data_IF_076753312185
#
_entry.id   IF_076753312185
#
_cell.length_a   1.000
_cell.length_b   1.000
_cell.length_c   1.000
_cell.angle_alpha   90.00
_cell.angle_beta   90.00
_cell.angle_gamma   90.00
#
_symmetry.space_group_name_H-M   'P 1'
#
loop_
_entity.id
_entity.type
_entity.pdbx_description
1 polymer ?
#
# COMPACT_ATOMS: atom_id res chain seq x y z
N UNK A 1 -14.77 -11.99 -14.33
CA UNK A 1 -14.26 -10.82 -15.57
C UNK A 1 -13.28 -10.36 -16.67
N UNK A 2 -12.85 -10.91 -17.41
CA UNK A 2 -11.74 -10.61 -17.82
C UNK A 2 -11.58 -8.97 -17.86
N UNK A 3 -10.57 -8.62 -17.74
CA UNK A 3 -9.89 -7.07 -17.51
C UNK A 3 -9.20 -6.50 -18.50
N UNK A 4 -9.88 -5.53 -19.53
CA UNK A 4 -9.94 -5.13 -20.88
C UNK A 4 -8.63 -4.48 -21.27
N UNK A 5 -7.34 -5.43 -21.30
CA UNK A 5 -6.56 -4.54 -21.32
C UNK A 5 -6.36 -4.09 -23.08
N UNK A 6 -7.13 -3.91 -23.55
CA UNK A 6 -7.29 -3.56 -25.44
C UNK A 6 -7.61 -1.94 -24.85
N UNK A 7 -8.17 -1.38 -24.16
CA UNK A 7 -8.42 -0.12 -23.93
C UNK A 7 -7.58 0.81 -24.34
N UNK A 8 -7.17 1.98 -25.20
CA UNK A 8 -6.44 2.75 -25.57
C UNK A 8 -5.73 3.21 -24.33
N UNK A 9 -6.78 4.13 -23.28
CA UNK A 9 -5.93 4.87 -21.80
C UNK A 9 -5.70 3.66 -20.84
N UNK A 10 -6.27 2.54 -20.66
CA UNK A 10 -5.44 1.46 -19.95
C UNK A 10 -4.50 0.84 -20.12
N UNK A 11 -4.03 0.98 -21.47
CA UNK A 11 -2.90 0.45 -22.16
C UNK A 11 -1.58 1.27 -21.72
N UNK A 12 -1.98 2.03 -21.65
CA UNK A 12 -1.41 4.11 -21.59
C UNK A 12 -0.48 3.48 -20.22
N UNK A 13 -1.61 3.70 -19.32
CA UNK A 13 -1.65 4.00 -17.71
C UNK A 13 -0.94 2.45 -17.08
N UNK A 14 -1.38 0.90 -17.95
CA UNK A 14 -0.27 -0.24 -17.70
C UNK A 14 1.53 0.23 -18.01
N UNK A 15 1.59 0.47 -19.60
CA UNK A 15 2.46 0.98 -19.99
C UNK A 15 3.87 1.99 -18.98
N UNK A 16 2.91 3.20 -18.43
CA UNK A 16 3.92 3.53 -17.72
C UNK A 16 3.81 2.78 -16.13
N UNK A 17 3.07 2.53 -15.60
CA UNK A 17 3.02 1.47 -14.60
C UNK A 17 4.28 0.46 -14.49
N UNK A 18 4.39 -0.03 -15.51
CA UNK A 18 5.35 -1.31 -15.99
C UNK A 18 6.80 -0.83 -16.06
N UNK A 19 6.59 0.81 -16.64
CA UNK A 19 8.30 1.65 -16.47
C UNK A 19 8.68 1.67 -15.11
N UNK A 20 7.60 2.23 -14.37
CA UNK A 20 7.43 2.99 -13.18
C UNK A 20 8.43 1.40 -11.98
N UNK A 21 7.79 0.17 -12.61
CA UNK A 21 7.84 -1.14 -11.58
C UNK A 21 9.83 -1.22 -11.46
N UNK A 22 10.23 -0.71 -12.89
CA UNK A 22 11.45 -0.94 -13.44
C UNK A 22 12.58 -0.13 -12.08
N UNK A 23 12.15 0.97 -11.69
CA UNK A 23 12.90 1.99 -10.55
C UNK A 23 12.63 1.45 -9.28
N UNK A 24 13.89 0.70 -8.69
CA UNK A 24 14.24 0.01 -7.73
C UNK A 24 14.04 0.76 -6.24
N UNK A 25 13.14 -0.29 -5.43
CA UNK A 25 12.70 0.85 -3.68
C UNK A 25 11.56 2.16 -3.61
N UNK A 26 11.59 2.19 -4.86
CA UNK A 26 9.91 3.25 -4.97
C UNK A 26 8.92 2.91 -5.25
N UNK A 27 7.79 3.00 -4.26
CA UNK A 27 6.54 2.87 -5.01
C UNK A 27 5.70 3.39 -6.49
N UNK A 28 4.57 3.13 -6.56
CA UNK A 28 4.14 3.49 -7.57
C UNK A 28 2.57 4.33 -7.23
N UNK A 29 2.65 5.51 -8.08
CA UNK A 29 1.42 6.63 -7.14
C UNK A 29 0.50 6.69 -8.14
N UNK A 30 -0.82 5.70 -8.51
CA UNK A 30 -1.67 5.95 -9.15
C UNK A 30 -2.58 7.63 -8.84
N UNK A 31 -2.57 8.48 -9.86
CA UNK A 31 -3.98 9.57 -9.22
C UNK A 31 -5.07 9.49 -10.88
N UNK A 32 -6.31 9.65 -10.38
CA UNK A 32 -7.02 10.22 -11.37
C UNK A 32 -8.53 9.76 -10.34
N UNK A 33 -9.59 10.66 -11.34
CA UNK A 33 -10.87 10.18 -11.14
C UNK A 33 -11.57 8.71 -10.50
N UNK A 34 -12.58 8.49 -9.53
CA UNK A 34 -13.26 7.11 -9.35
C UNK A 34 -13.48 6.59 -10.61
N UNK A 35 -13.80 5.54 -10.21
CA UNK A 35 -13.87 4.56 -11.25
C UNK A 35 -13.39 4.29 -12.39
N UNK A 36 -11.79 5.34 -13.20
CA UNK A 36 -11.19 4.55 -13.61
C UNK A 36 -10.64 3.87 -13.78
N UNK A 37 -10.76 2.83 -12.89
CA UNK A 37 -9.68 1.45 -12.96
C UNK A 37 -8.56 0.89 -12.35
N UNK A 38 -8.09 2.21 -11.79
CA UNK A 38 -6.49 2.45 -10.88
C UNK A 38 -6.44 1.02 -10.13
N UNK A 39 -7.22 0.60 -9.66
CA UNK A 39 -7.17 -0.54 -8.39
C UNK A 39 -7.44 -1.96 -9.25
N UNK A 40 -8.11 -2.05 -10.57
CA UNK A 40 -8.32 -3.41 -10.79
C UNK A 40 -7.09 -3.19 -12.05
N UNK A 41 -6.49 -2.21 -12.66
CA UNK A 41 -5.31 -2.54 -13.41
C UNK A 41 -4.21 -2.75 -12.52
N UNK A 42 -3.79 -2.23 -11.37
CA UNK A 42 -2.72 -2.96 -10.31
C UNK A 42 -3.03 -4.24 -10.31
N UNK A 43 -4.29 -4.88 -9.58
CA UNK A 43 -5.00 -6.18 -8.86
C UNK A 43 -4.51 -6.76 -10.12
N UNK A 44 -5.06 -6.62 -11.31
CA UNK A 44 -5.19 -7.66 -12.80
C UNK A 44 -3.37 -7.56 -13.16
N UNK A 45 -2.84 -6.72 -13.00
CA UNK A 45 -1.08 -6.69 -13.27
C UNK A 45 0.06 -7.67 -12.36
N UNK A 46 -0.74 -7.75 -10.92
CA UNK A 46 -0.39 -8.12 -10.00
C UNK A 46 -0.46 -10.03 -10.42
N UNK A 47 -1.91 -10.56 -10.67
CA UNK A 47 -2.14 -12.04 -10.85
C UNK A 47 -1.60 -11.89 -12.44
N UNK A 48 -1.45 -11.05 -13.46
CA UNK A 48 -0.92 -11.70 -14.59
C UNK A 48 0.96 -11.99 -14.27
N UNK A 49 1.27 -11.08 -13.46
CA UNK A 49 3.36 -11.22 -13.22
C UNK A 49 3.48 -12.01 -11.66
N UNK A 50 2.19 -13.15 -11.22
CA UNK A 50 2.28 -13.94 -10.29
C UNK A 50 2.41 -13.96 -9.03
N UNK A 51 2.31 -12.27 -8.74
CA UNK A 51 1.81 -11.61 -7.46
C UNK A 51 1.29 -11.83 -6.97
N UNK A 52 0.56 -12.41 -5.78
CA UNK A 52 -0.95 -12.09 -4.95
C UNK A 52 -0.26 -10.39 -4.43
N UNK A 53 -1.41 -9.96 -4.29
CA UNK A 53 -1.63 -8.33 -4.02
C UNK A 53 -2.84 -7.75 -3.02
N UNK A 54 -2.11 -7.32 -1.74
CA UNK A 54 -3.27 -7.17 -0.71
C UNK A 54 -3.80 -5.61 -0.84
N UNK A 55 -4.75 -5.58 -1.31
CA UNK A 55 -5.44 -4.25 -1.13
C UNK A 55 -5.89 -3.61 0.27
N UNK A 56 -5.35 -2.12 0.29
CA UNK A 56 -5.78 -1.79 1.95
C UNK A 56 -6.33 -0.24 1.65
N UNK A 57 -7.24 -0.21 1.75
CA UNK A 57 -8.28 0.94 2.21
C UNK A 57 -7.98 1.79 2.89
N UNK A 58 -7.69 3.24 2.67
CA UNK A 58 -7.14 3.69 3.89
C UNK A 58 -8.69 4.74 4.26
N UNK A 59 -8.37 5.70 5.50
CA UNK A 59 -9.24 6.17 5.55
C UNK A 59 -8.73 7.15 7.33
N UNK A 60 -9.48 7.96 7.09
CA UNK A 60 -9.06 9.09 8.68
C UNK A 60 -9.11 7.99 9.98
N UNK A 61 -9.78 6.68 10.04
CA UNK A 61 -9.73 6.28 11.38
C UNK A 61 -8.99 5.13 10.92
N UNK A 62 -7.71 4.86 10.41
CA UNK A 62 -6.94 3.86 10.18
C UNK A 62 -5.85 4.12 11.15
N UNK A 63 -5.21 3.01 11.68
CA UNK A 63 -4.31 3.76 12.68
C UNK A 63 -3.32 2.20 11.99
N UNK A 64 -1.73 2.86 12.49
CA UNK A 64 -0.53 1.47 12.50
C UNK A 64 -0.73 0.26 12.87
N UNK A 65 -1.98 -0.13 14.08
CA UNK A 65 -2.35 -1.28 14.45
C UNK A 65 -2.82 -2.28 13.27
N UNK A 66 -3.93 -1.93 12.49
CA UNK A 66 -4.37 -1.98 11.60
C UNK A 66 -3.42 -2.39 9.97
N UNK A 67 -2.08 -1.62 10.35
CA UNK A 67 -1.33 -1.95 9.35
C UNK A 67 -0.45 -3.11 9.61
N UNK A 68 0.38 -2.61 10.87
CA UNK A 68 1.47 -3.86 11.01
C UNK A 68 0.79 -4.84 12.30
N UNK A 69 0.05 -4.34 13.18
CA UNK A 69 -0.56 -5.48 14.34
C UNK A 69 -0.75 -4.66 15.51
N UNK A 70 -0.83 -5.20 16.53
CA UNK A 70 -1.33 -5.10 17.66
C UNK A 70 -1.16 -6.26 18.81
N UNK A 71 -0.75 -6.19 19.81
CA UNK A 71 -1.01 -7.02 21.25
C UNK A 71 -2.68 -7.62 21.58
N UNK A 72 -3.10 -8.54 20.84
CA UNK A 72 -4.76 -8.70 21.18
C UNK A 72 -4.73 -9.53 22.71
N UNK A 73 -6.07 -9.69 22.76
CA UNK A 73 -6.37 -10.63 23.34
C UNK A 73 -6.70 -12.10 23.06
N UNK A 74 -5.78 -12.73 23.77
CA UNK A 74 -5.56 -13.91 23.11
C UNK A 74 -6.85 -14.66 23.28
N UNK A 75 -7.03 -15.91 22.62
CA UNK A 75 -8.27 -16.58 22.46
C UNK A 75 -8.61 -17.70 23.68
N UNK A 76 -7.15 -18.20 24.32
CA UNK A 76 -7.41 -18.40 25.63
C UNK A 76 -8.01 -17.89 27.15
N UNK A 77 -9.00 -17.66 27.41
CA UNK A 77 -9.38 -16.90 28.73
C UNK A 77 -9.11 -15.59 28.62
N UNK A 78 -9.13 -14.92 27.74
CA UNK A 78 -8.72 -13.27 27.56
C UNK A 78 -7.88 -12.90 28.55
N UNK A 79 -6.78 -13.72 29.24
CA UNK A 79 -6.22 -13.51 30.16
C UNK A 79 -4.19 -12.94 29.24
N UNK A 80 -4.46 -13.35 28.70
CA UNK A 80 -3.01 -13.58 27.82
C UNK A 80 -3.00 -12.52 26.18
N UNK A 81 -2.37 -11.39 26.61
CA UNK A 81 -2.21 -10.83 25.32
C UNK A 81 -1.53 -11.51 24.25
N UNK A 82 -1.53 -11.21 23.13
CA UNK A 82 -0.62 -11.74 22.06
C UNK A 82 -0.60 -11.11 21.33
N UNK A 83 1.05 -10.39 20.96
CA UNK A 83 1.08 -10.04 19.25
C UNK A 83 0.55 -11.18 18.36
N UNK A 84 -0.13 -9.85 17.21
CA UNK A 84 -0.84 -10.65 16.23
C UNK A 84 -0.56 -9.40 14.79
N UNK A 85 0.18 -10.00 13.86
CA UNK A 85 0.50 -9.97 12.71
C UNK A 85 -0.58 -8.79 11.88
N UNK A 86 -0.70 -7.65 11.44
CA UNK A 86 -1.77 -7.12 10.75
C UNK A 86 -1.50 -7.27 9.31
N UNK A 87 -2.82 -7.51 8.38
CA UNK A 87 -2.42 -8.13 6.95
C UNK A 87 -1.08 -7.18 5.92
N UNK A 88 -0.76 -6.04 6.32
CA UNK A 88 -0.22 -5.50 5.28
C UNK A 88 1.27 -5.76 6.22
N UNK A 89 1.99 -6.15 7.22
CA UNK A 89 3.14 -6.28 8.16
C UNK A 89 2.96 -8.20 7.11
N UNK A 90 2.16 -8.96 7.04
CA UNK A 90 2.16 -10.00 6.68
C UNK A 90 2.49 -9.99 5.27
N UNK A 91 1.43 -9.25 4.84
CA UNK A 91 2.36 -9.52 3.19
C UNK A 91 3.55 -8.83 2.65
N UNK A 92 3.76 -7.74 3.47
CA UNK A 92 5.27 -7.58 3.63
C UNK A 92 6.25 -8.65 3.54
N UNK A 93 6.02 -9.13 4.39
CA UNK A 93 7.07 -10.17 4.84
C UNK A 93 7.00 -11.09 3.91
N UNK A 94 5.97 -11.61 3.26
CA UNK A 94 5.64 -12.61 2.43
C UNK A 94 6.15 -12.02 1.26
N UNK A 95 6.57 -10.99 0.40
CA UNK A 95 6.60 -10.45 -0.79
C UNK A 95 5.40 -10.23 -1.39
N UNK A 96 4.62 -9.83 -0.96
CA UNK A 96 3.37 -9.58 -1.92
C UNK A 96 3.29 -8.22 -1.93
N UNK A 97 2.62 -7.57 -3.21
CA UNK A 97 2.44 -6.46 -3.58
C UNK A 97 1.11 -6.14 -2.46
N UNK A 98 1.02 -4.80 -2.43
CA UNK A 98 0.47 -4.11 -1.59
C UNK A 98 -0.01 -2.38 -2.33
N UNK A 99 -1.33 -2.46 -2.60
CA UNK A 99 -2.22 -1.27 -2.82
C UNK A 99 -2.60 -0.76 -1.82
N UNK A 100 -2.23 0.42 -1.32
CA UNK A 100 -2.99 1.84 -0.75
C UNK A 100 -4.13 2.42 -1.21
N UNK A 101 -5.51 2.07 -1.47
CA UNK A 101 -6.48 2.59 -1.69
C UNK A 101 -6.56 4.00 -0.95
N UNK A 102 -7.24 5.23 -1.17
CA UNK A 102 -7.46 6.70 -0.89
C UNK A 102 -6.65 6.86 0.01
N UNK A 103 -5.04 7.00 -0.18
CA UNK A 103 -4.33 7.55 0.69
C UNK A 103 -3.90 8.85 1.63
N UNK A 104 -5.30 9.68 0.43
CA UNK A 104 -5.10 10.97 0.90
C UNK A 104 -6.09 11.33 1.90
N UNK A 105 -6.59 10.09 2.40
CA UNK A 105 -7.74 9.95 3.73
C UNK A 105 -6.59 9.63 4.97
N UNK A 106 -5.39 9.39 4.69
CA UNK A 106 -4.66 8.31 5.68
C UNK A 106 -4.60 9.73 6.95
N UNK A 107 -4.31 9.30 8.38
CA UNK A 107 -3.69 10.49 8.89
C UNK A 107 -2.09 10.23 8.26
N UNK A 108 -1.44 11.91 9.16
CA UNK A 108 -0.11 11.69 8.68
C UNK A 108 0.91 10.95 9.35
N UNK A 109 0.25 10.50 10.78
CA UNK A 109 1.10 9.53 11.48
C UNK A 109 0.82 7.69 10.67
N UNK A 110 0.10 7.49 10.07
CA UNK A 110 -0.01 6.93 9.22
C UNK A 110 0.97 7.05 8.03
N UNK A 111 0.43 8.09 7.68
CA UNK A 111 1.78 8.20 6.18
C UNK A 111 3.07 8.21 6.49
N UNK A 112 3.45 8.62 7.74
CA UNK A 112 4.65 8.81 8.31
C UNK A 112 5.48 7.22 8.43
N UNK A 113 4.24 6.43 9.31
CA UNK A 113 4.90 5.18 9.54
C UNK A 113 4.93 4.15 8.53
N UNK A 114 3.97 4.57 7.42
CA UNK A 114 4.77 3.97 5.90
C UNK A 114 5.40 4.01 5.29
N UNK A 115 6.14 5.36 5.80
CA UNK A 115 7.28 5.94 4.87
C UNK A 115 8.99 4.45 4.87
N UNK A 116 9.06 4.07 6.66
CA UNK A 116 10.11 3.48 6.51
C UNK A 116 9.65 1.54 5.85
N UNK A 117 8.48 1.22 5.17
CA UNK A 117 8.24 0.54 4.11
C UNK A 117 8.39 0.83 2.98
N UNK A 118 8.73 2.13 2.37
CA UNK A 118 8.73 3.05 0.98
C UNK A 118 10.14 3.33 0.27
N UNK A 119 10.70 3.63 1.91
CA UNK A 119 12.32 4.07 1.39
C UNK A 119 13.37 2.56 0.87
N UNK A 120 14.47 3.06 0.58
CA UNK A 120 15.42 2.06 0.24
C UNK A 120 16.03 0.63 1.35
N UNK A 121 15.36 0.56 2.63
CA UNK A 121 15.53 0.17 3.61
C UNK A 121 14.38 -1.33 3.54
N UNK A 122 13.22 -0.70 2.87
CA UNK A 122 12.10 -1.87 2.82
C UNK A 122 11.63 -2.17 3.27
N UNK A 123 12.26 -1.93 5.38
CA UNK A 123 11.85 -2.22 6.46
C UNK A 123 11.10 -1.62 7.74
N UNK A 124 10.31 -2.21 8.75
CA UNK A 124 10.26 -1.72 9.90
C UNK A 124 10.35 -2.13 11.10
N UNK A 125 10.68 -1.14 12.18
CA UNK A 125 10.64 -1.74 13.21
C UNK A 125 9.91 -1.48 13.86
N UNK A 126 9.29 -2.38 14.64
CA UNK A 126 8.12 -2.28 16.01
C UNK A 126 8.63 -2.34 17.30
N UNK A 127 8.52 -1.15 17.90
CA UNK A 127 8.33 -0.99 19.25
C UNK A 127 7.87 -2.05 20.30
N UNK A 128 6.61 -2.82 19.94
CA UNK A 128 6.40 -3.15 20.86
C UNK A 128 6.82 -5.21 20.91
N UNK A 129 7.59 -5.61 20.00
CA UNK A 129 8.50 -6.29 19.57
C UNK A 129 9.82 -6.34 19.79
N UNK A 130 10.19 -5.07 19.81
CA UNK A 130 11.58 -4.78 19.68
C UNK A 130 12.47 -5.00 18.71
N UNK A 131 11.93 -5.56 17.60
CA UNK A 131 12.89 -5.60 16.47
C UNK A 131 12.05 -5.33 15.19
N UNK A 132 12.85 -5.44 13.85
CA UNK A 132 12.83 -5.07 12.46
C UNK A 132 12.64 -5.99 11.75
N UNK A 133 11.58 -6.01 10.93
CA UNK A 133 10.98 -6.89 10.04
C UNK A 133 11.21 -6.13 8.63
N UNK A 134 12.45 -7.32 7.68
CA UNK A 134 12.45 -6.71 6.29
C UNK A 134 11.20 -7.34 5.40
N UNK A 135 11.24 -6.89 4.21
CA UNK A 135 10.51 -6.71 3.14
C UNK A 135 10.82 -7.92 2.41
N UNK A 136 10.08 -9.30 2.06
CA UNK A 136 10.30 -10.18 1.24
C UNK A 136 10.86 -9.71 -0.51
N UNK A 137 11.79 -10.78 -0.94
CA UNK A 137 11.53 -10.70 -2.24
C UNK A 137 10.59 -10.22 -3.05
N UNK A 138 10.66 -9.16 -3.95
CA UNK A 138 9.13 -9.06 -4.79
C UNK A 138 8.26 -8.00 -4.14
N UNK A 139 8.38 -7.47 -2.98
CA UNK A 139 7.50 -6.92 -2.09
C UNK A 139 7.36 -5.49 -3.03
N UNK A 140 6.16 -5.10 -3.07
CA UNK A 140 5.92 -3.80 -4.03
C UNK A 140 4.63 -3.09 -3.54
N UNK A 141 4.47 -1.62 -3.28
CA UNK A 141 3.88 -0.54 -2.78
C UNK A 141 3.22 -0.25 -3.99
N UNK A 142 2.25 -0.26 -4.18
CA UNK A 142 1.02 0.45 -5.19
C UNK A 142 0.34 1.43 -3.92
N UNK A 143 -0.30 2.78 -4.40
CA UNK A 143 -0.82 4.20 -4.12
C UNK A 143 -2.05 4.54 -5.21
N UNK A 144 -2.82 4.80 -4.65
CA UNK A 144 -4.09 5.50 -5.59
C UNK A 144 -4.86 6.16 -4.53
N UNK A 145 -4.94 7.76 -5.38
CA UNK A 145 -5.82 8.85 -4.65
C UNK A 145 -6.50 9.18 -5.68
N UNK A 146 -7.71 9.74 -5.25
CA UNK A 146 -8.42 10.84 -6.04
C UNK A 146 -8.05 12.34 -6.08
N UNK A 147 -8.21 13.40 -6.54
CA UNK A 147 -7.51 14.49 -7.23
C UNK A 147 -8.19 15.21 -5.40
N UNK A 148 -7.40 15.73 -4.86
CA UNK A 148 -7.96 16.54 -3.54
C UNK A 148 -9.08 17.95 -4.00
N UNK A 149 -9.41 18.04 -5.32
CA UNK A 149 -10.61 19.07 -5.22
C UNK A 149 -11.66 18.15 -5.73
N UNK A 150 -12.02 16.81 -5.55
CA UNK A 150 -13.03 16.04 -5.48
C UNK A 150 -13.89 15.71 -4.35
N UNK A 151 -13.89 16.56 -3.32
CA UNK A 151 -13.93 17.22 -1.89
C UNK A 151 -13.75 15.25 -1.21
N UNK A 152 -14.69 15.47 -0.08
CA UNK A 152 -14.76 13.88 0.52
C UNK A 152 -13.77 13.75 1.97
N UNK A 153 -13.13 14.68 2.29
CA UNK A 153 -12.01 15.29 3.48
C UNK A 153 -10.35 14.80 2.59
N UNK A 154 -10.43 14.70 1.36
CA UNK A 154 -9.20 14.37 0.54
C UNK A 154 -8.07 15.79 1.29
N UNK A 155 -6.92 15.11 1.72
CA UNK A 155 -5.78 16.12 2.01
C UNK A 155 -4.77 15.66 1.12
N UNK A 156 -3.84 17.02 0.75
CA UNK A 156 -2.29 16.90 0.45
C UNK A 156 -1.61 15.99 0.73
N UNK A 157 -0.89 15.15 0.30
CA UNK A 157 0.40 14.23 0.36
C UNK A 157 1.09 15.02 0.83
N UNK A 158 2.15 14.78 1.93
CA UNK A 158 3.22 15.23 2.64
C UNK A 158 4.32 15.39 1.08
N UNK A 159 5.34 15.83 1.07
CA UNK A 159 6.27 16.09 0.16
C UNK A 159 7.16 14.35 0.34
N UNK A 160 7.57 14.38 1.81
CA UNK A 160 8.70 13.38 2.30
C UNK A 160 7.83 12.22 1.36
N UNK A 161 6.18 11.72 1.50
CA UNK A 161 5.56 10.73 1.12
C UNK A 161 5.97 10.61 -0.73
N UNK A 162 5.52 11.43 -1.17
CA UNK A 162 5.48 11.89 -2.39
C UNK A 162 6.66 11.73 -3.04
N UNK A 163 7.67 12.08 -2.49
CA UNK A 163 9.37 11.46 -2.70
C UNK A 163 9.46 9.77 -2.81
N UNK A 164 8.59 9.20 -2.30
CA UNK A 164 9.28 7.69 -2.34
C UNK A 164 8.43 7.06 -3.03
N UNK A 165 7.73 7.57 -3.95
CA UNK A 165 6.93 7.49 -5.22
C UNK A 165 7.26 7.83 -6.48
N UNK A 166 6.94 7.24 -7.79
CA UNK A 166 7.11 7.92 -9.18
C UNK A 166 5.49 7.67 -9.54
N UNK A 167 4.88 9.09 -9.81
CA UNK A 167 3.55 9.59 -10.39
C UNK A 167 3.11 8.99 -11.70
N UNK A 168 2.36 8.46 -11.72
CA UNK A 168 1.76 7.96 -13.34
C UNK A 168 0.47 8.55 -14.17
#
# INVERSE_FOLDING_TARGET
KSFALGAPTTQNNLMKVMRSLQIQGKGVLLEGSPGVGKTSLIMHLAALSGYRCLRVNLSEQTDLADLFGADLPGVKDGMQFAWRDAPFLAAMRAGDWVLLDEVNLASQSVLEGLNACLDHRTAIYIPELGRTFRAGKGFRVFAAQNPVGEGGGRKGLPRSFLNRFTQV
#
